data_IF_448482025202
#
_entry.id   IF_448482025202
#
_cell.length_a   1.000
_cell.length_b   1.000
_cell.length_c   1.000
_cell.angle_alpha   90.00
_cell.angle_beta   90.00
_cell.angle_gamma   90.00
#
_symmetry.space_group_name_H-M   'P 1'
#
loop_
_entity.id
_entity.type
_entity.pdbx_description
1 polymer ?
#
# COMPACT_ATOMS: atom_id res chain seq x y z
N UNK A 1 12.12 -1.07 21.72
CA UNK A 1 13.43 -0.89 19.88
C UNK A 1 12.84 1.12 20.96
N UNK A 2 14.18 1.72 21.14
CA UNK A 2 13.64 3.17 21.49
C UNK A 2 12.95 3.64 20.51
N UNK A 3 11.86 4.99 20.45
CA UNK A 3 11.72 5.87 19.60
C UNK A 3 12.48 6.38 18.41
N UNK A 4 12.35 6.42 17.32
CA UNK A 4 13.56 7.10 16.45
C UNK A 4 13.07 8.59 16.41
N UNK A 5 14.44 8.80 16.80
CA UNK A 5 14.38 10.69 16.70
C UNK A 5 13.75 11.21 15.85
N UNK A 6 13.20 12.18 15.60
CA UNK A 6 12.03 12.50 14.55
C UNK A 6 12.09 13.82 14.90
N UNK A 7 12.63 15.37 13.66
CA UNK A 7 12.23 16.34 13.35
C UNK A 7 11.22 16.72 14.37
N UNK A 8 11.61 17.97 15.43
CA UNK A 8 10.26 18.61 16.50
C UNK A 8 8.97 18.83 15.17
N UNK A 9 9.52 19.67 13.68
CA UNK A 9 7.99 20.13 13.41
C UNK A 9 7.13 18.39 13.06
N UNK A 10 7.98 17.34 12.98
CA UNK A 10 6.91 15.45 12.50
C UNK A 10 6.50 15.42 13.74
N UNK A 11 7.16 15.65 14.95
CA UNK A 11 6.14 14.85 15.92
C UNK A 11 4.74 14.98 16.27
N UNK A 12 4.36 15.83 16.01
CA UNK A 12 2.87 16.00 16.08
C UNK A 12 2.52 14.87 14.84
N UNK A 13 2.86 14.97 13.72
CA UNK A 13 2.54 13.88 12.66
C UNK A 13 2.49 12.53 13.21
N UNK A 14 3.66 12.16 13.64
CA UNK A 14 4.10 10.87 13.99
C UNK A 14 3.23 10.17 15.21
N UNK A 15 2.20 11.71 16.05
CA UNK A 15 1.34 11.20 17.17
C UNK A 15 0.31 11.09 16.67
N UNK A 16 -0.19 11.54 15.63
CA UNK A 16 -1.49 11.76 14.90
C UNK A 16 -1.35 10.45 14.45
N UNK A 17 -0.67 9.82 13.55
CA UNK A 17 -0.27 8.34 12.59
C UNK A 17 -0.25 7.40 14.32
N UNK A 18 0.06 7.69 15.32
CA UNK A 18 0.17 6.59 16.11
C UNK A 18 -1.35 6.69 16.87
N UNK A 19 -1.81 7.71 17.12
CA UNK A 19 -3.12 7.65 17.49
C UNK A 19 -4.23 7.03 16.62
N UNK A 20 -4.14 7.15 15.26
CA UNK A 20 -5.05 7.04 13.99
C UNK A 20 -5.04 5.30 14.36
N UNK A 21 -3.69 4.83 14.06
CA UNK A 21 -2.87 3.45 13.34
C UNK A 21 -2.59 2.40 14.48
N UNK A 22 -2.89 2.96 15.60
CA UNK A 22 -2.43 2.23 17.10
C UNK A 22 -0.82 1.50 17.30
N UNK A 23 -0.41 1.79 16.30
CA UNK A 23 0.61 1.19 16.07
C UNK A 23 2.08 2.48 15.99
N UNK A 24 3.21 2.31 16.55
CA UNK A 24 3.85 3.27 17.31
C UNK A 24 5.19 3.39 15.52
N UNK A 25 6.18 4.93 15.85
CA UNK A 25 6.53 5.00 15.05
C UNK A 25 8.54 4.13 15.23
N UNK A 26 8.85 3.40 14.42
CA UNK A 26 9.88 2.64 14.56
C UNK A 26 10.96 3.05 14.29
N UNK A 27 12.35 2.93 14.35
CA UNK A 27 13.65 3.06 14.28
C UNK A 27 13.91 1.98 13.50
N UNK A 28 15.09 1.86 12.90
CA UNK A 28 15.88 0.63 12.82
C UNK A 28 15.85 -0.18 11.37
N UNK A 29 14.56 0.72 10.13
CA UNK A 29 14.34 0.13 9.22
C UNK A 29 15.69 0.29 8.14
N UNK A 30 15.46 -0.10 7.02
CA UNK A 30 16.25 -0.36 5.73
C UNK A 30 14.94 -0.25 4.75
N UNK A 31 14.89 1.01 4.10
CA UNK A 31 13.85 1.45 3.15
C UNK A 31 14.29 1.33 1.61
N UNK A 32 13.81 0.73 0.76
CA UNK A 32 14.08 0.54 -0.35
C UNK A 32 12.49 1.40 -1.24
N UNK A 33 12.45 1.87 -2.44
CA UNK A 33 11.60 2.25 -3.26
C UNK A 33 11.59 1.69 -4.61
N UNK A 34 10.63 1.03 -4.72
CA UNK A 34 10.84 0.16 -6.17
C UNK A 34 9.70 0.52 -6.86
N UNK A 35 10.13 0.71 -7.95
CA UNK A 35 9.15 1.75 -9.42
C UNK A 35 9.42 1.02 -10.65
N UNK A 36 10.48 -0.25 -10.70
CA UNK A 36 10.15 -0.72 -12.23
C UNK A 36 9.04 -2.32 -11.22
N UNK A 37 8.30 -2.47 -12.08
CA UNK A 37 7.23 -2.73 -12.43
C UNK A 37 7.67 -4.32 -11.84
N UNK A 38 8.30 -5.03 -12.86
CA UNK A 38 8.69 -6.41 -12.89
C UNK A 38 9.47 -6.19 -12.11
N UNK A 39 10.90 -5.65 -12.16
CA UNK A 39 11.51 -5.77 -11.18
C UNK A 39 11.16 -5.82 -9.59
N UNK A 40 9.79 -5.41 -9.03
CA UNK A 40 9.08 -5.16 -8.11
C UNK A 40 9.07 -6.88 -7.95
N UNK A 41 8.61 -7.76 -8.65
CA UNK A 41 7.57 -8.95 -8.84
C UNK A 41 8.70 -10.03 -9.09
N UNK A 42 9.79 -9.86 -9.37
CA UNK A 42 10.94 -10.29 -9.45
C UNK A 42 11.79 -10.36 -8.17
N UNK A 43 11.78 -9.09 -7.26
CA UNK A 43 12.39 -9.15 -6.09
C UNK A 43 11.78 -9.73 -4.94
N UNK A 44 10.08 -10.00 -4.97
CA UNK A 44 9.45 -10.57 -4.21
C UNK A 44 9.67 -11.84 -4.39
N UNK A 45 9.72 -12.17 -5.18
CA UNK A 45 9.78 -13.70 -5.84
C UNK A 45 11.29 -14.38 -5.40
N UNK A 46 12.31 -13.67 -5.28
CA UNK A 46 13.45 -13.79 -4.69
C UNK A 46 13.86 -13.93 -3.47
N UNK A 47 12.95 -12.57 -2.81
CA UNK A 47 12.79 -12.87 -1.15
C UNK A 47 11.97 -14.07 -0.52
N UNK A 48 10.84 -14.35 -1.55
CA UNK A 48 10.07 -15.97 -0.92
C UNK A 48 11.40 -17.22 -1.12
N UNK A 49 11.85 -17.06 -2.25
CA UNK A 49 12.84 -18.30 -2.55
C UNK A 49 14.14 -18.00 -1.37
N UNK A 50 14.13 -16.64 -0.77
CA UNK A 50 15.22 -16.66 0.54
C UNK A 50 14.56 -16.97 1.76
N UNK A 51 12.89 -17.00 2.27
CA UNK A 51 12.64 -17.20 3.20
C UNK A 51 12.73 -18.62 4.23
N UNK A 52 12.65 -18.71 5.46
CA UNK A 52 12.84 -19.87 6.54
C UNK A 52 11.21 -20.16 7.09
N UNK A 53 11.00 -19.12 7.63
CA UNK A 53 9.82 -19.62 8.57
C UNK A 53 8.67 -19.81 7.69
N UNK A 54 7.88 -18.35 7.26
CA UNK A 54 6.75 -17.98 6.81
C UNK A 54 6.71 -16.44 5.83
N UNK A 55 5.80 -16.68 5.03
CA UNK A 55 5.44 -15.88 3.66
C UNK A 55 3.37 -15.63 3.81
N UNK A 56 3.79 -14.39 3.98
CA UNK A 56 2.03 -13.82 4.02
C UNK A 56 1.79 -12.98 2.95
N UNK A 57 1.30 -12.92 2.02
CA UNK A 57 0.41 -12.08 0.78
C UNK A 57 -0.84 -11.79 0.95
N UNK A 58 -1.33 -10.35 1.21
CA UNK A 58 -2.62 -9.37 1.14
C UNK A 58 -2.56 -9.17 -0.46
N UNK A 59 -3.39 -8.90 -1.36
CA UNK A 59 -3.96 -8.37 -2.50
C UNK A 59 -5.17 -7.85 -2.97
N UNK A 60 -5.68 -7.22 -3.35
CA UNK A 60 -6.80 -6.35 -4.31
C UNK A 60 -6.61 -7.78 -5.17
N UNK A 61 -5.66 -7.57 -6.10
CA UNK A 61 -5.97 -8.46 -7.20
C UNK A 61 -4.62 -8.70 -7.83
N UNK A 62 -4.61 -10.45 -7.37
CA UNK A 62 -3.93 -11.18 -7.79
C UNK A 62 -4.16 -12.06 -8.94
N UNK A 63 -3.71 -11.94 -10.03
CA UNK A 63 -3.36 -12.50 -11.33
C UNK A 63 -2.74 -13.67 -11.68
N UNK A 64 -3.10 -14.80 -12.44
CA UNK A 64 -3.13 -15.88 -12.29
C UNK A 64 -2.37 -15.74 -13.90
N UNK A 65 -1.10 -15.03 -14.55
CA UNK A 65 -0.81 -14.81 -15.61
C UNK A 65 0.79 -15.18 -15.80
N UNK A 66 1.54 -14.83 -16.42
CA UNK A 66 2.67 -15.00 -17.16
C UNK A 66 4.06 -14.27 -16.08
N UNK A 67 3.35 -12.93 -15.56
CA UNK A 67 4.14 -12.32 -15.02
C UNK A 67 3.90 -12.44 -13.50
N UNK A 68 3.15 -13.12 -12.67
CA UNK A 68 2.99 -13.61 -11.67
C UNK A 68 3.19 -15.11 -11.57
N UNK A 69 3.55 -15.90 -12.58
CA UNK A 69 4.36 -17.11 -12.37
C UNK A 69 5.12 -17.56 -11.69
N UNK A 70 6.21 -16.50 -11.44
CA UNK A 70 6.51 -16.64 -10.94
C UNK A 70 7.15 -16.20 -9.08
N UNK A 71 6.36 -15.86 -8.38
CA UNK A 71 5.89 -15.30 -7.39
C UNK A 71 4.91 -17.06 -6.70
N UNK A 72 4.14 -17.51 -7.75
CA UNK A 72 3.08 -18.52 -7.63
C UNK A 72 4.15 -19.57 -7.54
N UNK A 73 5.39 -19.99 -8.08
CA UNK A 73 6.22 -20.89 -8.06
C UNK A 73 7.36 -20.85 -7.21
N UNK A 74 7.62 -19.63 -6.48
CA UNK A 74 8.51 -19.19 -5.46
C UNK A 74 7.74 -19.71 -4.10
N UNK A 75 5.86 -19.78 -4.14
CA UNK A 75 5.71 -20.08 -2.71
C UNK A 75 5.96 -21.26 -3.19
N UNK A 76 5.03 -22.13 -4.07
CA UNK A 76 5.23 -23.60 -4.24
C UNK A 76 6.63 -24.17 -3.97
N UNK A 77 8.02 -23.45 -4.07
CA UNK A 77 9.03 -23.71 -3.42
C UNK A 77 9.20 -23.61 -1.95
N UNK A 78 9.09 -22.72 -1.53
CA UNK A 78 9.23 -22.01 -0.39
C UNK A 78 7.98 -23.27 0.69
N UNK A 79 6.95 -23.83 0.24
CA UNK A 79 6.24 -24.35 0.77
C UNK A 79 6.87 -26.30 0.98
N UNK A 80 7.59 -26.26 -0.47
CA UNK A 80 8.15 -27.45 -0.70
C UNK A 80 9.74 -27.47 0.37
N UNK A 81 9.98 -26.68 0.59
CA UNK A 81 11.77 -26.02 2.12
C UNK A 81 10.69 -25.70 3.58
N UNK A 82 8.84 -26.21 3.77
CA UNK A 82 8.46 -26.39 5.41
C UNK A 82 8.30 -24.92 5.32
N UNK A 83 7.85 -24.00 4.72
CA UNK A 83 7.81 -22.80 4.85
C UNK A 83 6.49 -22.85 5.07
N UNK A 84 5.92 -21.82 6.17
CA UNK A 84 4.16 -22.14 6.00
C UNK A 84 3.86 -20.50 5.29
N UNK A 85 3.15 -20.64 3.83
CA UNK A 85 2.79 -19.84 2.80
C UNK A 85 0.85 -19.59 3.14
N UNK A 86 0.93 -18.23 3.35
CA UNK A 86 -0.63 -17.67 3.55
C UNK A 86 -0.76 -16.82 2.47
N UNK A 87 -2.06 -16.59 1.84
CA UNK A 87 -2.51 -16.10 1.00
C UNK A 87 -3.72 -15.00 0.89
N UNK A 88 -3.77 -14.24 1.41
CA UNK A 88 -5.59 -13.85 1.57
C UNK A 88 -5.72 -12.57 -0.25
N UNK A 89 -6.71 -12.81 -0.56
CA UNK A 89 -6.68 -12.05 -2.16
C UNK A 89 -8.74 -11.29 -2.09
N UNK A 90 -8.42 -10.31 -2.37
CA UNK A 90 -9.93 -10.14 -2.44
C UNK A 90 -10.73 -10.41 -3.29
N UNK A 91 -12.32 -10.43 -2.58
CA UNK A 91 -12.85 -11.41 -3.56
C UNK A 91 -13.89 -11.15 -4.99
N UNK A 92 -13.37 -9.44 -5.34
CA UNK A 92 -14.21 -8.77 -6.12
C UNK A 92 -12.71 -8.62 -6.93
N UNK A 93 -11.75 -7.76 -6.72
CA UNK A 93 -10.30 -7.82 -7.53
C UNK A 93 -10.02 -8.29 -7.74
N UNK A 94 -9.62 -9.83 -7.29
CA UNK A 94 -9.23 -10.81 -7.99
C UNK A 94 -10.60 -11.76 -8.61
N UNK A 95 -11.35 -11.29 -8.98
CA UNK A 95 -12.70 -12.09 -9.38
C UNK A 95 -12.17 -13.42 -10.76
N UNK A 96 -11.53 -12.34 -11.75
CA UNK A 96 -11.19 -12.83 -13.18
C UNK A 96 -10.26 -14.25 -12.60
N UNK A 97 -9.43 -14.07 -11.68
CA UNK A 97 -8.50 -15.10 -11.37
C UNK A 97 -8.43 -16.11 -10.80
N UNK A 98 -9.48 -15.63 -9.84
CA UNK A 98 -9.65 -16.30 -8.22
C UNK A 98 -9.86 -17.84 -8.84
N UNK A 99 -10.63 -18.14 -9.88
CA UNK A 99 -11.10 -19.85 -10.13
C UNK A 99 -10.19 -20.43 -10.38
N UNK A 100 -9.03 -20.13 -11.11
CA UNK A 100 -7.39 -20.98 -11.62
C UNK A 100 -6.49 -20.38 -10.40
N UNK A 101 -6.57 -19.54 -9.97
CA UNK A 101 -5.42 -18.95 -8.69
C UNK A 101 -5.32 -19.73 -7.43
N UNK A 102 -7.18 -19.72 -7.34
CA UNK A 102 -7.02 -20.84 -5.68
C UNK A 102 -6.91 -21.76 -5.94
N UNK A 103 -7.15 -22.93 -6.48
CA UNK A 103 -7.20 -24.06 -7.09
C UNK A 103 -5.35 -24.30 -6.55
N UNK A 104 -4.98 -23.81 -7.49
CA UNK A 104 -3.46 -23.85 -7.95
C UNK A 104 -2.73 -23.43 -6.91
N UNK A 105 -2.78 -22.42 -5.95
CA UNK A 105 -1.80 -22.42 -4.99
C UNK A 105 -1.91 -23.35 -3.88
N UNK A 106 -3.40 -23.78 -3.52
CA UNK A 106 -3.83 -24.87 -3.05
C UNK A 106 -3.00 -26.22 -3.15
N UNK A 107 -2.84 -26.27 -4.40
CA UNK A 107 -2.16 -27.69 -4.52
C UNK A 107 -0.62 -27.56 -4.77
N UNK A 108 -0.05 -26.31 -4.67
CA UNK A 108 1.08 -26.05 -3.87
C UNK A 108 1.43 -26.06 -2.65
N UNK A 109 0.42 -26.51 -2.10
CA UNK A 109 0.18 -26.47 -0.32
C UNK A 109 -0.16 -24.83 0.56
N UNK A 110 -0.08 -24.02 -0.53
CA UNK A 110 -0.62 -22.30 0.42
C UNK A 110 -1.68 -22.38 0.53
N UNK A 111 -1.95 -21.74 1.73
CA UNK A 111 -3.09 -21.64 2.43
C UNK A 111 -3.92 -20.28 1.81
N UNK A 112 -4.50 -20.55 1.04
CA UNK A 112 -5.32 -19.40 -0.39
C UNK A 112 -6.72 -18.64 0.67
N UNK A 113 -6.37 -17.75 1.12
CA UNK A 113 -8.35 -17.76 1.43
C UNK A 113 -8.58 -16.31 0.70
N UNK A 114 -9.99 -15.91 0.72
CA UNK A 114 -10.84 -14.55 0.09
C UNK A 114 -11.51 -14.18 1.06
N UNK A 115 -11.00 -12.68 1.18
CA UNK A 115 -11.70 -11.84 1.75
C UNK A 115 -12.24 -11.51 1.52
N UNK A 116 -13.14 -10.51 2.29
CA UNK A 116 -14.37 -10.42 1.44
C UNK A 116 -15.58 -10.86 0.91
N UNK A 117 -15.89 -11.75 0.95
CA UNK A 117 -16.74 -12.55 -0.24
C UNK A 117 -17.76 -12.74 -0.03
N UNK A 118 -18.21 -11.89 -1.53
CA UNK A 118 -19.85 -11.70 -1.33
C UNK A 118 -20.49 -12.62 -1.28
N UNK A 119 -21.60 -12.71 -0.17
CA UNK A 119 -22.63 -13.62 -0.02
C UNK A 119 -23.95 -13.30 -0.60
N UNK A 120 -24.54 -13.78 -2.02
CA UNK A 120 -25.54 -13.54 -1.70
C UNK A 120 -26.60 -13.83 -0.91
N UNK A 121 -27.60 -12.90 -0.73
CA UNK A 121 -28.99 -13.53 -0.15
C UNK A 121 -28.76 -12.94 1.37
N UNK A 122 -27.81 -12.12 1.66
CA UNK A 122 -26.82 -11.26 3.30
C UNK A 122 -27.49 -9.95 2.60
N UNK A 123 -28.74 -9.03 3.92
CA UNK A 123 -29.08 -8.39 3.37
C UNK A 123 -28.38 -6.67 3.73
N UNK A 124 -26.99 -7.47 4.37
CA UNK A 124 -25.83 -6.78 4.87
C UNK A 124 -24.44 -6.44 3.56
N UNK A 125 -24.63 -6.91 2.70
CA UNK A 125 -23.63 -7.63 2.07
C UNK A 125 -22.76 -5.93 1.36
N UNK A 126 -22.00 -5.08 1.80
CA UNK A 126 -21.45 -4.34 1.58
C UNK A 126 -20.07 -4.39 -0.32
N UNK A 127 -21.19 -4.11 -0.86
CA UNK A 127 -19.68 -4.20 -2.37
C UNK A 127 -18.88 -2.78 -2.26
N UNK A 128 -19.07 -2.36 -1.56
CA UNK A 128 -17.87 -0.91 -1.71
C UNK A 128 -17.00 -1.12 -0.17
N UNK A 129 -17.13 -2.18 0.40
CA UNK A 129 -16.38 -2.18 1.16
C UNK A 129 -15.25 -3.16 0.60
N UNK A 130 -13.96 -3.21 0.26
CA UNK A 130 -12.85 -3.78 -0.43
C UNK A 130 -11.92 -3.78 0.31
N UNK A 131 -10.98 -4.79 0.07
CA UNK A 131 -9.40 -5.03 1.11
C UNK A 131 -8.75 -4.40 -0.10
N UNK A 132 -8.36 -3.46 -0.58
CA UNK A 132 -7.53 -2.39 -1.72
C UNK A 132 -5.71 -2.78 -0.65
N UNK A 133 -5.70 -3.59 0.54
CA UNK A 133 -3.89 -3.58 0.80
C UNK A 133 -3.06 -4.50 -0.18
N UNK A 134 -1.94 -4.01 -0.33
CA UNK A 134 -0.99 -5.30 -0.91
C UNK A 134 0.26 -5.08 -0.10
N UNK A 135 0.42 -6.31 0.76
CA UNK A 135 1.26 -6.49 1.60
C UNK A 135 1.83 -8.16 1.28
N UNK A 136 2.63 -7.89 1.40
CA UNK A 136 4.15 -9.40 1.55
C UNK A 136 4.24 -8.94 2.71
N UNK A 137 5.05 -10.24 3.61
CA UNK A 137 5.27 -10.14 4.92
C UNK A 137 6.22 -11.44 4.99
N UNK A 138 7.84 -11.35 4.54
CA UNK A 138 8.62 -12.65 4.54
C UNK A 138 9.77 -12.50 6.26
N UNK A 139 9.01 -14.15 6.74
CA UNK A 139 9.98 -14.24 7.66
C UNK A 139 9.77 -13.06 9.24
N UNK A 140 8.92 -11.97 9.03
CA UNK A 140 8.64 -11.23 9.85
C UNK A 140 9.74 -10.06 10.13
N UNK A 141 10.63 -10.26 9.22
CA UNK A 141 11.78 -9.11 9.09
C UNK A 141 11.67 -8.06 7.49
N UNK A 142 11.02 -9.04 6.67
CA UNK A 142 10.78 -8.06 5.66
C UNK A 142 9.64 -8.23 4.92
N UNK A 143 8.98 -6.51 4.85
CA UNK A 143 7.72 -6.32 4.70
C UNK A 143 7.67 -5.30 2.79
N UNK A 144 6.76 -5.50 2.21
CA UNK A 144 6.39 -4.72 1.38
C UNK A 144 4.84 -3.93 1.63
N UNK A 145 4.58 -2.94 0.52
CA UNK A 145 3.34 -1.74 0.90
C UNK A 145 3.39 -1.03 -0.23
N UNK A 146 2.33 -0.59 -0.66
CA UNK A 146 2.37 0.26 -1.66
C UNK A 146 1.40 0.21 -2.60
N UNK A 147 1.86 0.65 -4.00
CA UNK A 147 0.41 0.33 -4.82
C UNK A 147 -0.04 -0.27 -5.56
N UNK A 148 1.08 -1.24 -6.08
CA UNK A 148 1.14 -2.41 -7.16
C UNK A 148 0.67 -3.67 -6.71
N UNK A 149 -0.62 -4.26 -7.35
CA UNK A 149 -0.98 -5.35 -7.22
C UNK A 149 -0.30 -6.41 -7.81
N UNK A 150 -0.17 -7.50 -7.76
CA UNK A 150 0.42 -8.93 -7.94
C UNK A 150 -0.17 -9.50 -9.18
N UNK A 151 0.01 -8.88 -10.36
CA UNK A 151 -0.66 -8.99 -12.01
C UNK A 151 0.44 -8.27 -12.97
N UNK A 152 0.23 -8.61 -13.98
CA UNK A 152 0.88 -7.82 -15.17
C UNK A 152 0.53 -6.36 -15.56
N UNK A 153 1.61 -5.39 -15.82
CA UNK A 153 1.42 -3.99 -15.57
C UNK A 153 0.24 -3.84 -16.50
N UNK A 154 0.23 -4.63 -17.19
CA UNK A 154 -0.81 -4.57 -18.83
C UNK A 154 -2.31 -5.22 -18.65
N UNK A 155 -2.41 -5.16 -17.51
CA UNK A 155 -3.73 -6.49 -16.95
C UNK A 155 -4.90 -5.81 -17.90
N UNK A 156 -4.78 -4.60 -17.70
CA UNK A 156 -5.92 -3.95 -18.20
C UNK A 156 -5.88 -3.03 -19.99
N UNK A 157 -6.49 -4.10 -20.91
CA UNK A 157 -6.27 -3.22 -22.27
C UNK A 157 -5.98 -1.81 -22.44
N UNK A 158 -4.68 -1.92 -23.12
CA UNK A 158 -3.90 -0.12 -23.72
C UNK A 158 -3.81 0.56 -22.41
N UNK A 159 -3.48 0.20 -21.41
CA UNK A 159 -2.89 0.97 -19.95
C UNK A 159 -1.91 0.11 -19.82
N UNK A 160 -0.82 0.82 -19.69
CA UNK A 160 0.75 0.29 -18.95
C UNK A 160 0.77 1.23 -17.35
N UNK A 161 0.76 0.23 -16.24
CA UNK A 161 0.69 0.57 -14.72
C UNK A 161 2.31 1.18 -14.11
N UNK A 162 2.05 2.33 -14.18
CA UNK A 162 3.37 2.76 -13.26
C UNK A 162 2.87 2.75 -11.97
N UNK A 163 3.53 2.18 -10.76
CA UNK A 163 3.12 2.21 -9.61
C UNK A 163 4.63 2.22 -8.65
N UNK A 164 4.31 2.45 -7.55
CA UNK A 164 5.13 2.29 -6.31
C UNK A 164 5.02 1.48 -5.26
N UNK A 165 5.58 0.67 -5.15
CA UNK A 165 6.39 -0.43 -3.86
C UNK A 165 7.32 0.19 -3.11
N UNK A 166 7.18 -0.25 -1.47
CA UNK A 166 8.10 0.28 -0.82
C UNK A 166 8.43 -1.15 -0.45
N UNK A 167 9.68 -1.51 -0.30
CA UNK A 167 10.28 -2.56 0.83
C UNK A 167 11.01 -2.56 2.58
N UNK A 168 10.32 -2.72 2.82
CA UNK A 168 11.19 -2.31 4.54
C UNK A 168 11.54 -4.04 4.98
N UNK A 169 12.77 -3.87 5.28
CA UNK A 169 13.52 -4.45 6.25
C UNK A 169 13.92 -3.86 7.51
N UNK A 170 13.51 -4.60 8.65
CA UNK A 170 13.50 -4.02 10.04
C UNK A 170 12.20 -4.58 10.82
N UNK A 171 12.12 -3.85 11.85
CA UNK A 171 11.42 -3.90 12.87
C UNK A 171 9.71 -3.54 12.17
N UNK A 172 9.78 -2.57 11.38
CA UNK A 172 7.85 -2.38 10.94
C UNK A 172 7.51 -2.93 9.73
N UNK A 173 8.16 -4.11 9.57
CA UNK A 173 7.84 -5.56 8.45
C UNK A 173 6.93 -5.96 9.62
N UNK A 174 7.18 -6.04 11.24
CA UNK A 174 6.44 -6.44 11.95
C UNK A 174 4.67 -5.92 12.48
N UNK A 175 4.63 -4.43 11.74
CA UNK A 175 3.30 -4.12 11.63
C UNK A 175 2.83 -4.49 10.87
N UNK A 176 3.30 -4.67 9.24
CA UNK A 176 2.53 -5.58 8.18
C UNK A 176 1.97 -6.76 8.86
N UNK A 177 3.08 -7.34 8.92
CA UNK A 177 2.60 -8.60 9.33
C UNK A 177 1.02 -8.80 10.76
N UNK A 178 1.58 -7.89 11.75
CA UNK A 178 0.21 -7.78 12.70
C UNK A 178 -0.94 -7.24 11.61
N UNK A 179 -0.92 -6.16 10.57
CA UNK A 179 -2.22 -5.58 9.67
C UNK A 179 -2.79 -7.15 8.88
N UNK A 180 -1.78 -8.06 8.35
CA UNK A 180 -1.93 -9.26 7.53
C UNK A 180 -2.55 -10.05 8.21
N UNK A 181 -2.43 -10.39 9.79
CA UNK A 181 -2.64 -11.37 10.82
C UNK A 181 -3.94 -10.91 11.20
N UNK A 182 -4.49 -9.75 11.35
CA UNK A 182 -5.86 -8.97 11.75
C UNK A 182 -7.10 -9.57 10.44
N UNK A 183 -6.24 -9.46 9.11
CA UNK A 183 -7.57 -9.64 8.61
C UNK A 183 -7.50 -11.40 7.84
N UNK A 184 -6.54 -12.22 7.93
CA UNK A 184 -6.33 -13.51 8.18
C UNK A 184 -7.18 -14.13 8.97
N UNK A 185 -7.16 -13.44 10.43
CA UNK A 185 -8.13 -13.85 11.38
C UNK A 185 -9.28 -13.49 11.06
N UNK A 186 -10.23 -12.20 10.25
CA UNK A 186 -11.21 -12.47 10.02
C UNK A 186 -11.69 -13.41 8.94
N UNK A 187 -11.18 -12.99 8.25
CA UNK A 187 -11.42 -14.17 7.13
C UNK A 187 -11.63 -15.91 7.46
N UNK A 188 -10.18 -16.51 8.18
CA UNK A 188 -10.13 -17.93 8.61
C UNK A 188 -10.69 -18.26 9.58
N UNK A 189 -10.89 -17.32 11.10
CA UNK A 189 -10.59 -17.57 12.27
C UNK A 189 -9.76 -18.24 12.98
N UNK A 190 -8.74 -18.23 12.01
CA UNK A 190 -7.13 -18.69 12.59
C UNK A 190 -6.19 -17.52 13.11
N UNK A 191 -5.69 -17.78 14.01
CA UNK A 191 -4.72 -17.09 14.54
C UNK A 191 -3.13 -17.65 14.21
N UNK A 192 -2.54 -16.02 13.46
CA UNK A 192 -1.13 -16.70 12.79
C UNK A 192 -0.10 -17.33 13.84
N UNK A 193 -0.21 -17.35 15.20
CA UNK A 193 0.59 -17.28 16.38
C UNK A 193 1.64 -16.53 16.90
N UNK A 194 2.76 -16.84 17.50
CA UNK A 194 3.45 -15.89 18.32
C UNK A 194 4.68 -15.95 17.21
N UNK A 195 4.77 -17.06 16.68
CA UNK A 195 6.34 -17.45 15.96
C UNK A 195 6.04 -16.87 14.59
N UNK A 196 5.34 -16.10 14.37
CA UNK A 196 5.32 -15.11 12.96
C UNK A 196 5.71 -13.94 13.75
N UNK A 197 5.87 -13.66 14.76
CA UNK A 197 5.98 -12.58 15.20
C UNK A 197 7.60 -12.55 15.93
N UNK A 198 8.61 -12.77 15.10
CA UNK A 198 10.48 -12.89 15.49
C UNK A 198 10.68 -11.77 16.49
N UNK A 199 11.55 -11.45 17.14
CA UNK A 199 12.48 -10.54 17.84
C UNK A 199 12.68 -9.29 16.35
N UNK A 200 12.72 -8.35 16.73
CA UNK A 200 12.55 -7.37 15.31
C UNK A 200 14.41 -7.13 14.74
N UNK A 201 14.70 -7.29 13.60
CA UNK A 201 16.08 -7.22 13.33
C UNK A 201 16.21 -5.62 13.01
N UNK A 202 17.19 -5.39 13.35
CA UNK A 202 17.60 -3.42 13.05
C UNK A 202 18.40 -3.89 11.95
N UNK A 203 18.26 -3.18 10.87
CA UNK A 203 18.81 -3.64 9.19
C UNK A 203 19.21 -2.14 8.59
N UNK A 204 18.90 -0.79 9.37
CA UNK A 204 19.01 0.59 8.84
C UNK A 204 18.92 1.59 9.63
N UNK A 205 18.59 2.37 9.15
CA UNK A 205 18.33 4.31 10.08
C UNK A 205 17.07 4.72 10.32
N UNK A 206 16.05 3.87 9.08
CA UNK A 206 15.31 4.35 8.59
C UNK A 206 13.91 4.89 9.89
N UNK A 207 13.34 5.77 10.18
CA UNK A 207 12.10 5.66 10.78
C UNK A 207 11.23 5.48 10.31
N UNK A 208 9.99 4.03 10.52
CA UNK A 208 8.80 3.61 9.99
C UNK A 208 7.66 3.43 10.24
N UNK A 209 6.38 4.19 10.66
CA UNK A 209 4.93 3.57 10.94
C UNK A 209 4.08 3.35 9.51
N UNK A 210 3.31 2.06 9.80
CA UNK A 210 2.08 1.69 9.23
C UNK A 210 0.80 1.93 10.41
N UNK A 211 0.32 2.82 8.78
CA UNK A 211 -1.11 3.20 9.18
C UNK A 211 -2.20 2.28 8.26
N UNK A 212 -2.33 1.25 9.26
CA UNK A 212 -3.79 0.63 8.82
C UNK A 212 -5.11 1.27 8.20
N UNK A 213 -5.52 1.02 7.20
CA UNK A 213 -6.52 2.26 6.52
C UNK A 213 -6.97 0.51 5.70
N UNK A 214 -8.59 0.47 5.78
CA UNK A 214 -9.28 -0.13 5.20
C UNK A 214 -10.46 -0.41 5.76
N UNK A 215 -11.51 -0.89 4.96
CA UNK A 215 -12.91 -1.56 5.53
C UNK A 215 -13.49 -1.36 7.05
N UNK A 216 -12.58 -1.94 7.61
CA UNK A 216 -13.19 -2.31 9.33
C UNK A 216 -12.23 -0.55 9.85
N UNK A 217 -12.05 0.32 9.41
CA UNK A 217 -12.07 1.73 9.79
C UNK A 217 -12.87 2.78 9.57
N UNK A 218 -13.08 2.64 10.71
CA UNK A 218 -14.44 4.21 10.58
C UNK A 218 -14.44 5.23 10.77
N UNK A 219 -12.83 6.15 10.28
CA UNK A 219 -12.66 7.07 10.47
C UNK A 219 -11.58 7.79 8.78
N UNK A 220 -11.87 8.92 8.51
CA UNK A 220 -10.78 9.06 7.15
C UNK A 220 -9.51 9.23 7.42
N UNK A 221 -8.80 8.14 8.09
CA UNK A 221 -7.73 7.90 8.48
C UNK A 221 -6.37 8.35 7.56
N UNK A 222 -6.29 7.98 6.62
CA UNK A 222 -5.42 8.25 5.21
C UNK A 222 -5.76 10.05 4.94
N UNK A 223 -6.68 10.00 4.73
CA UNK A 223 -7.20 11.59 4.96
C UNK A 223 -6.40 12.93 5.93
N UNK A 224 -6.46 12.35 7.17
CA UNK A 224 -6.35 13.27 8.34
C UNK A 224 -4.84 13.30 8.20
N UNK A 225 -4.08 11.80 8.07
CA UNK A 225 -2.76 11.70 7.96
C UNK A 225 -2.67 12.79 6.79
N UNK A 226 -2.79 12.61 5.80
CA UNK A 226 -2.32 13.08 4.79
C UNK A 226 -2.09 15.00 4.84
N UNK A 227 -3.54 15.12 5.17
CA UNK A 227 -4.32 16.78 5.60
C UNK A 227 -2.93 17.35 6.24
N UNK A 228 -2.67 16.63 7.55
CA UNK A 228 -2.23 17.30 8.68
C UNK A 228 -0.56 16.91 8.16
N UNK A 229 -0.03 16.14 7.37
CA UNK A 229 1.42 16.22 6.90
C UNK A 229 1.44 17.27 5.66
N UNK A 230 0.83 17.92 4.77
CA UNK A 230 0.79 18.80 4.19
C UNK A 230 0.42 20.19 4.79
N UNK A 231 -0.20 20.33 6.18
CA UNK A 231 -0.20 21.70 7.08
C UNK A 231 1.65 21.47 7.51
N UNK A 232 2.41 20.46 7.93
CA UNK A 232 3.61 20.17 8.86
C UNK A 232 5.08 20.82 7.83
N UNK A 233 4.20 20.49 6.60
CA UNK A 233 5.44 21.59 5.02
C UNK A 233 5.75 23.13 5.41
N UNK A 234 7.12 23.14 5.49
CA UNK A 234 7.74 24.28 5.21
C UNK A 234 8.29 24.98 4.05
N UNK A 235 8.91 24.11 2.82
CA UNK A 235 9.42 24.18 1.80
C UNK A 235 9.01 23.66 0.77
N UNK A 236 8.31 22.35 0.81
CA UNK A 236 7.86 21.64 -0.63
C UNK A 236 6.56 20.23 0.05
N UNK A 237 6.06 20.69 -0.78
CA UNK A 237 4.69 19.36 -1.25
C UNK A 237 4.86 18.80 -2.46
N UNK A 238 4.57 17.65 -2.56
CA UNK A 238 4.38 17.02 -3.61
C UNK A 238 3.32 15.77 -3.58
N UNK A 239 2.45 16.03 -3.82
CA UNK A 239 1.43 14.56 -3.87
C UNK A 239 1.45 13.69 -5.79
N UNK A 240 1.13 13.05 -5.41
CA UNK A 240 1.28 11.69 -6.25
C UNK A 240 -0.03 11.19 -6.31
N UNK A 241 -0.92 10.93 -6.98
CA UNK A 241 -2.57 10.20 -7.04
C UNK A 241 -2.75 10.35 -9.04
N UNK A 242 -3.17 9.17 -8.83
CA UNK A 242 -4.23 8.62 -10.15
C UNK A 242 -5.49 9.67 -10.30
N UNK A 243 -6.41 9.16 -9.00
CA UNK A 243 -7.31 10.08 -9.42
C UNK A 243 -7.28 11.41 -8.06
N UNK A 244 -7.82 12.46 -8.83
CA UNK A 244 -7.59 14.16 -7.68
C UNK A 244 -8.98 14.76 -7.55
N UNK A 245 -9.51 13.94 -6.85
CA UNK A 245 -11.38 14.38 -6.53
C UNK A 245 -10.85 14.91 -4.93
N UNK A 246 -10.81 15.98 -4.24
CA UNK A 246 -10.35 16.61 -2.97
C UNK A 246 -11.26 16.70 -2.46
N UNK A 247 -11.03 16.28 -0.55
CA UNK A 247 -12.15 16.79 0.01
C UNK A 247 -11.88 18.23 0.05
N UNK A 248 -12.42 18.89 0.65
CA UNK A 248 -12.62 20.38 1.14
C UNK A 248 -11.42 20.60 1.97
N UNK A 249 -11.08 19.99 3.07
CA UNK A 249 -9.68 19.86 3.97
C UNK A 249 -8.45 19.63 3.39
N UNK A 250 -8.79 18.84 2.04
CA UNK A 250 -7.33 18.41 1.46
C UNK A 250 -6.99 19.87 0.69
N UNK A 251 -8.11 20.60 -0.22
CA UNK A 251 -7.79 21.52 -1.28
C UNK A 251 -7.13 22.87 -0.43
N UNK A 252 -7.70 23.19 0.79
CA UNK A 252 -7.35 24.13 1.82
C UNK A 252 -6.39 23.82 1.99
N UNK A 253 -5.77 22.16 2.87
CA UNK A 253 -4.29 22.40 3.26
C UNK A 253 -3.50 22.82 2.12
N UNK A 254 -3.63 22.48 1.02
CA UNK A 254 -2.72 22.59 -0.47
C UNK A 254 -2.58 23.92 -0.90
N UNK A 255 -3.88 25.19 -0.92
CA UNK A 255 -3.90 26.33 -0.49
C UNK A 255 -2.81 27.18 0.43
N UNK A 256 -3.39 26.77 1.49
CA UNK A 256 -2.79 27.15 2.29
C UNK A 256 -0.91 26.68 2.79
N UNK A 257 -0.52 25.97 2.46
CA UNK A 257 1.00 25.57 2.01
C UNK A 257 1.51 26.60 1.13
N UNK A 258 0.90 26.97 -0.11
CA UNK A 258 1.45 27.27 -0.85
C UNK A 258 1.58 29.29 -0.20
N UNK A 259 0.36 29.27 0.30
CA UNK A 259 0.25 31.05 0.97
C UNK A 259 1.15 31.26 2.26
N UNK A 260 1.71 29.86 2.64
CA UNK A 260 2.96 29.75 3.78
C UNK A 260 4.51 29.92 3.14
N UNK A 261 4.08 30.14 1.84
CA UNK A 261 5.15 29.72 0.84
C UNK A 261 6.04 28.74 0.32
N UNK A 262 5.62 27.29 0.88
CA UNK A 262 5.95 26.21 0.54
C UNK A 262 5.52 26.13 -1.09
N UNK A 263 6.64 25.31 -1.77
CA UNK A 263 6.30 24.88 -3.06
C UNK A 263 5.18 23.86 -3.29
N UNK A 264 4.10 23.62 -3.64
CA UNK A 264 3.42 22.60 -4.48
C UNK A 264 3.30 22.39 -5.35
N UNK A 265 3.42 20.56 -5.46
CA UNK A 265 2.99 20.01 -6.85
C UNK A 265 2.18 18.82 -6.64
N UNK A 266 1.41 18.89 -7.57
CA UNK A 266 0.66 18.33 -8.06
C UNK A 266 0.84 16.96 -8.93
N UNK A 267 1.00 15.82 -9.04
CA UNK A 267 1.30 15.32 -10.45
C UNK A 267 -0.05 13.99 -10.24
N UNK A 268 -0.73 14.38 -11.41
CA UNK A 268 -1.90 13.48 -11.62
C UNK A 268 -1.89 12.50 -12.91
N UNK A 269 -2.22 11.72 -13.33
CA UNK A 269 -2.49 10.97 -14.43
C UNK A 269 -3.30 11.85 -15.88
N UNK A 270 -2.56 11.95 -16.41
CA UNK A 270 -2.98 11.99 -17.98
C UNK A 270 -3.83 11.13 -18.21
N UNK A 271 -4.01 10.42 -18.36
CA UNK A 271 -4.52 8.86 -18.55
C UNK A 271 -5.99 8.14 -18.09
N UNK A 272 -7.11 8.69 -18.54
CA UNK A 272 -8.31 8.69 -17.95
C UNK A 272 -9.17 7.90 -17.94
N UNK A 273 -8.93 6.91 -17.16
CA UNK A 273 -9.52 5.35 -17.64
C UNK A 273 -10.78 5.31 -17.16
N UNK A 274 -11.57 6.53 -16.53
CA UNK A 274 -12.67 6.65 -15.98
C UNK A 274 -13.65 8.65 -16.56
N UNK A 275 -14.25 8.61 -17.34
CA UNK A 275 -14.74 9.70 -17.87
C UNK A 275 -15.01 10.60 -16.61
N UNK A 276 -15.85 9.86 -15.93
CA UNK A 276 -16.38 11.03 -14.91
C UNK A 276 -15.40 11.62 -14.10
N UNK A 277 -14.62 10.22 -13.49
CA UNK A 277 -13.33 10.70 -12.19
C UNK A 277 -12.83 12.04 -12.99
N UNK A 278 -11.99 11.68 -14.41
CA UNK A 278 -11.26 13.00 -15.27
C UNK A 278 -12.04 14.26 -15.21
N UNK A 279 -13.60 14.23 -15.79
CA UNK A 279 -13.78 15.87 -15.59
C UNK A 279 -14.02 16.18 -14.32
N UNK A 280 -14.25 15.22 -13.36
CA UNK A 280 -14.42 15.43 -11.46
C UNK A 280 -13.07 16.45 -11.15
N UNK A 281 -12.03 15.84 -11.92
CA UNK A 281 -10.68 15.61 -11.61
C UNK A 281 -10.24 17.30 -11.88
N UNK A 282 -10.54 17.55 -13.33
CA UNK A 282 -10.48 18.70 -14.13
C UNK A 282 -11.05 20.09 -13.45
N UNK A 283 -12.01 19.96 -12.66
CA UNK A 283 -12.91 20.89 -11.94
C UNK A 283 -11.99 21.65 -11.18
N UNK A 284 -11.38 21.05 -10.38
CA UNK A 284 -10.55 21.45 -9.47
C UNK A 284 -9.18 22.46 -9.87
N UNK A 285 -8.66 22.16 -11.21
CA UNK A 285 -7.33 22.52 -11.91
C UNK A 285 -7.25 24.05 -11.11
N UNK A 286 -8.32 25.22 -12.29
CA UNK A 286 -8.65 26.24 -12.24
C UNK A 286 -8.29 27.14 -10.57
N UNK A 287 -9.10 26.31 -9.47
CA UNK A 287 -9.00 27.00 -8.16
C UNK A 287 -7.77 27.31 -7.82
N UNK A 288 -6.53 25.56 -8.22
CA UNK A 288 -5.70 25.35 -7.39
C UNK A 288 -4.66 25.63 -7.89
N UNK A 289 -4.61 26.22 -9.55
CA UNK A 289 -3.46 27.29 -10.34
C UNK A 289 -3.57 28.45 -9.87
N UNK A 290 -4.64 28.95 -9.74
CA UNK A 290 -5.00 30.45 -9.19
C UNK A 290 -4.40 30.41 -7.83
N UNK A 291 -4.48 29.61 -7.04
CA UNK A 291 -3.62 29.47 -6.16
C UNK A 291 -2.35 29.35 -5.47
N UNK A 292 -1.99 28.97 -6.81
CA UNK A 292 -0.21 29.11 -7.24
C UNK A 292 0.51 27.95 -6.91
N UNK A 293 -0.39 26.36 -6.77
CA UNK A 293 -0.32 24.69 -7.34
C UNK A 293 0.07 24.66 -8.19
N UNK A 294 1.31 23.70 -8.87
CA UNK A 294 1.90 23.27 -9.83
C UNK A 294 1.22 22.47 -9.79
N UNK A 295 0.79 22.41 -11.43
CA UNK A 295 -0.03 20.36 -11.14
C UNK A 295 0.77 20.22 -12.83
N UNK A 296 1.27 19.10 -12.32
CA UNK A 296 1.74 17.76 -13.53
C UNK A 296 0.69 16.88 -14.01
N UNK A 297 0.67 17.00 -15.74
CA UNK A 297 0.34 15.61 -15.57
C UNK A 297 1.07 14.30 -16.89
N UNK A 298 1.41 13.42 -15.81
CA UNK A 298 1.80 12.49 -16.10
C UNK A 298 1.59 11.08 -17.50
N UNK A 299 2.18 11.52 -18.19
CA UNK A 299 1.77 10.82 -20.24
C UNK A 299 2.76 9.64 -20.33
N UNK A 300 3.52 9.43 -19.48
CA UNK A 300 4.28 8.03 -19.91
C UNK A 300 3.74 6.83 -20.04
N UNK A 301 2.94 6.96 -19.05
CA UNK A 301 2.46 5.08 -18.27
C UNK A 301 0.98 5.77 -17.77
N UNK A 302 0.31 4.59 -17.56
CA UNK A 302 -1.19 5.36 -16.37
C UNK A 302 -0.53 5.26 -14.99
N UNK A 303 -0.42 6.39 -14.46
CA UNK A 303 0.05 6.48 -13.36
C UNK A 303 -1.28 5.95 -12.11
N UNK A 304 -0.18 4.78 -11.50
CA UNK A 304 -1.09 4.52 -9.97
C UNK A 304 -0.76 4.62 -8.86
N UNK A 305 0.31 5.21 -8.87
CA UNK A 305 0.67 5.77 -7.60
C UNK A 305 0.32 6.40 -6.43
N UNK A 306 0.46 5.97 -5.20
CA UNK A 306 -0.46 6.77 -4.35
C UNK A 306 0.81 7.25 -3.39
N UNK A 307 1.15 8.54 -3.55
CA UNK A 307 2.05 9.41 -2.26
C UNK A 307 2.44 10.46 -2.03
N UNK A 308 2.08 10.94 -0.76
CA UNK A 308 2.66 12.49 -0.72
C UNK A 308 4.11 12.74 0.03
N UNK A 309 4.82 13.95 -0.47
CA UNK A 309 6.39 13.72 -0.26
C UNK A 309 6.16 15.09 0.62
N UNK A 310 6.64 15.48 2.06
CA UNK A 310 7.02 16.97 2.49
C UNK A 310 8.33 17.01 3.06
N UNK A 311 8.64 18.15 2.34
CA UNK A 311 10.07 19.12 2.32
C UNK A 311 11.39 18.12 2.12
N UNK A 312 11.09 16.66 1.09
CA UNK A 312 12.34 15.62 1.23
C UNK A 312 12.52 14.96 2.37
N UNK A 313 11.79 15.03 3.05
CA UNK A 313 11.90 14.50 4.79
C UNK A 313 10.91 13.60 4.98
N UNK A 314 9.71 13.62 4.97
CA UNK A 314 9.03 12.44 5.25
C UNK A 314 8.25 12.04 3.91
N UNK A 315 7.61 10.71 4.14
CA UNK A 315 6.68 10.95 2.79
C UNK A 315 5.34 9.36 3.58
N UNK A 316 4.31 9.57 2.88
CA UNK A 316 3.59 8.97 2.69
C UNK A 316 3.32 8.47 1.51
N UNK A 317 2.95 6.70 1.41
CA UNK A 317 3.25 6.10 0.83
C UNK A 317 1.48 4.90 0.78
N UNK A 318 0.95 4.89 0.01
CA UNK A 318 -0.45 3.76 0.08
C UNK A 318 -1.04 3.41 -1.34
#
# INVERSE_FOLDING_TARGET
LAAPAVDIQYQPSVRLATDLGMLNNLGGNAVELLTDYQGTINRIAADIDASRHHVHLCFYIFGDDARTAIVIDALGRAVARGVICRVLIDAFGSRPSRRTLLPKLRALGVAARVALPVRVGRKSARFDLRNHRKIVVIDGEIGYTGSQNMVSADFKPGLNYSELMVRIKGPSALQLQAVFGSDWFVESGEFIGEAAFPPPVVAGKTAAQVLPNGPSSSTQRALRMVVNLIYSATRRVVVTTPYFIPSQSLQDALETAVHRGAEVHLIVDDHIDQFFVGNAQRSYYESLLLAGVRIHAYTEAFLHTKSVSIDGQMAWIG
#
